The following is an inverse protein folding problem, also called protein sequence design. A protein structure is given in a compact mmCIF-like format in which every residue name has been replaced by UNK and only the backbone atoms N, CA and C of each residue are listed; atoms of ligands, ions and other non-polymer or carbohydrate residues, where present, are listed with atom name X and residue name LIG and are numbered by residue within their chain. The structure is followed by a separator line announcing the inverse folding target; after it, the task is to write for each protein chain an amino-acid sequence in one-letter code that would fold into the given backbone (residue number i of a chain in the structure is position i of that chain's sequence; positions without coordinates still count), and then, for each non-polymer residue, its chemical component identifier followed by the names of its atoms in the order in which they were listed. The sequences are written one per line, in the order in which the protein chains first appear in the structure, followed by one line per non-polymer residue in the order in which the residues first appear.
data_IF_436786876798
#
_entry.id   IF_436786876798
#
_cell.length_a   1.000
_cell.length_b   1.000
_cell.length_c   1.000
_cell.angle_alpha   90.00
_cell.angle_beta   90.00
_cell.angle_gamma   90.00
#
_symmetry.space_group_name_H-M   'P 1'
#
loop_
_entity.id
_entity.type
_entity.pdbx_description
1 polymer ?
#
# COMPACT_ATOMS: atom_id res chain seq x y z
N UNK A 1 -7.99 -10.09 7.65
CA UNK A 1 -6.95 -10.44 7.10
C UNK A 1 -6.47 -9.22 7.14
N UNK A 2 -5.33 -9.32 7.14
CA UNK A 2 -4.25 -8.14 7.16
C UNK A 2 -3.11 -8.39 5.56
N UNK A 3 -2.53 -7.14 5.10
CA UNK A 3 -1.93 -6.86 4.24
C UNK A 3 -2.96 -6.88 3.17
N UNK A 4 -3.94 -6.89 3.22
CA UNK A 4 -4.47 -7.05 1.69
C UNK A 4 -4.82 -5.85 1.29
N UNK A 5 -6.13 -6.19 0.22
CA UNK A 5 -6.28 -4.78 -0.57
C UNK A 5 -8.02 -4.56 -0.21
N UNK A 6 -8.31 -3.81 -0.15
CA UNK A 6 -9.57 -3.09 -0.28
C UNK A 6 -9.85 -1.88 -1.39
N UNK A 7 -10.89 -2.24 -2.23
CA UNK A 7 -11.69 -1.45 -3.41
C UNK A 7 -12.95 -0.91 -3.05
N UNK A 8 -12.81 0.06 -3.53
CA UNK A 8 -14.31 0.92 -3.98
C UNK A 8 -15.20 0.17 -5.38
N UNK A 9 -15.91 0.17 -5.66
CA UNK A 9 -16.51 0.29 -7.34
C UNK A 9 -17.50 1.31 -7.52
N UNK A 10 -17.57 1.22 -8.51
CA UNK A 10 -18.77 3.07 -8.63
C UNK A 10 -19.27 3.18 -7.41
N UNK A 11 -20.25 4.46 -7.53
CA UNK A 11 -20.92 4.91 -6.28
C UNK A 11 -21.97 4.45 -6.35
N UNK A 12 -22.45 4.27 -7.32
CA UNK A 12 -23.94 2.99 -7.56
C UNK A 12 -23.90 1.61 -7.21
N UNK A 13 -23.11 1.43 -7.53
CA UNK A 13 -22.57 0.06 -7.24
C UNK A 13 -22.85 -0.56 -5.40
N UNK A 14 -22.95 0.02 -4.79
CA UNK A 14 -22.60 0.05 -3.24
C UNK A 14 -21.81 -1.05 -2.37
N UNK A 15 -20.86 -1.53 -3.29
CA UNK A 15 -20.05 -2.33 -2.96
C UNK A 15 -18.61 -2.20 -2.88
N UNK A 16 -17.84 -2.89 -1.82
CA UNK A 16 -16.33 -2.72 -1.41
C UNK A 16 -16.23 -4.21 -1.55
N UNK A 17 -14.78 -4.15 -2.23
CA UNK A 17 -14.04 -5.39 -2.77
C UNK A 17 -13.41 -5.89 -1.79
N UNK A 18 -12.56 -6.80 -1.18
CA UNK A 18 -11.93 -7.22 -0.86
C UNK A 18 -10.84 -8.31 -1.05
N UNK A 19 -9.25 -8.47 -1.21
CA UNK A 19 -8.22 -9.05 -1.94
C UNK A 19 -7.29 -9.38 -1.58
N UNK A 20 -7.04 -10.86 -1.17
CA UNK A 20 -5.41 -11.27 -0.97
C UNK A 20 -5.21 -10.78 0.70
N UNK A 21 -4.05 -10.77 1.09
CA UNK A 21 -3.64 -10.82 2.38
C UNK A 21 -3.53 -11.98 3.12
N UNK A 22 -3.06 -11.58 4.75
CA UNK A 22 -2.13 -12.68 5.69
C UNK A 22 -3.60 -13.16 6.67
N UNK A 23 -3.64 -14.05 7.34
CA UNK A 23 -4.19 -14.42 8.37
C UNK A 23 -3.09 -14.25 9.34
N UNK A 24 -3.94 -13.40 10.64
CA UNK A 24 -3.03 -13.48 11.73
C UNK A 24 -2.40 -13.91 12.51
N UNK A 25 -1.26 -14.36 12.84
CA UNK A 25 -0.43 -15.60 13.48
C UNK A 25 -0.05 -15.41 15.38
N UNK A 26 0.18 -13.81 15.43
CA UNK A 26 1.16 -13.49 16.40
C UNK A 26 0.01 -13.92 17.70
N UNK A 27 -1.26 -13.94 17.47
CA UNK A 27 -2.32 -14.68 18.69
C UNK A 27 -3.38 -15.32 17.89
N UNK A 28 -3.62 -16.52 18.40
CA UNK A 28 -3.97 -17.91 17.80
C UNK A 28 -4.79 -18.44 19.33
N UNK A 29 -4.95 -17.67 20.02
CA UNK A 29 -6.09 -18.10 21.40
C UNK A 29 -7.36 -17.40 20.77
N UNK A 30 -7.61 -16.86 19.70
CA UNK A 30 -8.80 -16.58 19.49
C UNK A 30 -10.15 -17.68 19.04
N UNK A 31 -11.15 -17.86 19.67
CA UNK A 31 -11.82 -19.23 19.49
C UNK A 31 -12.49 -19.26 17.83
N UNK A 32 -12.38 -18.07 17.63
CA UNK A 32 -12.94 -17.95 15.81
C UNK A 32 -11.87 -17.76 14.87
N UNK A 33 -10.34 -17.82 15.43
CA UNK A 33 -9.19 -17.66 14.72
C UNK A 33 -8.95 -19.50 13.69
N UNK A 34 -8.98 -19.06 12.70
CA UNK A 34 -8.66 -20.13 11.48
C UNK A 34 -7.44 -19.95 10.91
N UNK A 35 -6.30 -21.17 10.64
CA UNK A 35 -5.16 -21.44 9.88
C UNK A 35 -5.60 -21.00 8.88
N UNK A 36 -4.23 -20.54 8.22
CA UNK A 36 -3.94 -20.22 6.99
C UNK A 36 -4.54 -21.11 6.13
N UNK A 37 -5.53 -20.61 5.04
CA UNK A 37 -5.79 -21.19 4.23
C UNK A 37 -4.88 -21.19 2.80
N UNK A 38 -4.92 -22.32 1.86
CA UNK A 38 -3.70 -21.76 1.30
C UNK A 38 -4.28 -21.84 -0.37
N UNK A 39 -5.46 -21.44 -0.49
CA UNK A 39 -5.75 -21.39 -1.38
C UNK A 39 -7.80 -20.77 -2.20
N UNK A 40 -7.83 -20.76 -1.51
CA UNK A 40 -9.45 -19.70 -1.38
C UNK A 40 -8.86 -18.17 -1.90
N UNK A 41 -8.36 -17.95 -3.17
CA UNK A 41 -8.10 -16.62 -4.11
C UNK A 41 -9.48 -16.23 -4.82
N UNK A 42 -10.09 -16.24 -3.61
CA UNK A 42 -11.57 -15.49 -3.84
C UNK A 42 -11.47 -14.10 -3.59
N UNK A 43 -11.70 -13.12 -4.87
CA UNK A 43 -12.57 -11.81 -4.63
C UNK A 43 -13.74 -11.55 -4.18
N UNK A 44 -13.51 -11.36 -2.74
CA UNK A 44 -15.18 -10.91 -1.90
C UNK A 44 -15.50 -9.07 -2.40
N UNK A 45 -16.87 -9.45 -2.13
CA UNK A 45 -17.54 -8.03 -2.12
C UNK A 45 -18.31 -8.14 -1.06
N UNK A 46 -18.54 -6.93 -0.49
CA UNK A 46 -19.84 -6.35 0.29
C UNK A 46 -20.45 -5.62 0.31
N UNK A 47 -21.78 -5.87 0.04
CA UNK A 47 -23.05 -4.77 -0.30
C UNK A 47 -23.64 -3.95 0.96
N UNK A 48 -23.16 -2.95 1.34
CA UNK A 48 -23.34 -1.66 2.34
C UNK A 48 -24.72 -1.85 2.66
N UNK A 49 -25.65 -1.98 1.63
CA UNK A 49 -26.87 -1.54 1.41
C UNK A 49 -27.71 -3.26 2.41
N UNK A 50 -27.41 -4.03 1.68
CA UNK A 50 -27.80 -5.16 2.19
C UNK A 50 -27.00 -6.21 3.04
N UNK A 51 -25.92 -5.46 3.82
CA UNK A 51 -24.78 -6.25 4.59
C UNK A 51 -24.45 -7.63 4.31
N UNK A 52 -24.11 -7.88 2.84
CA UNK A 52 -24.22 -8.94 2.81
C UNK A 52 -22.80 -9.35 2.06
N UNK A 53 -22.40 -10.27 1.80
CA UNK A 53 -21.06 -10.89 1.57
C UNK A 53 -21.39 -11.54 0.08
N UNK A 54 -20.23 -11.78 -0.44
CA UNK A 54 -20.18 -12.79 -2.00
C UNK A 54 -18.95 -13.12 -2.05
N UNK A 55 -18.59 -13.93 -2.48
CA UNK A 55 -17.12 -14.20 -2.87
C UNK A 55 -17.08 -14.65 -4.69
N UNK A 56 -16.16 -14.65 -5.46
CA UNK A 56 -16.22 -14.68 -6.91
C UNK A 56 -14.71 -15.66 -7.02
N UNK A 57 -14.82 -16.61 -7.87
CA UNK A 57 -13.61 -17.30 -8.17
C UNK A 57 -12.81 -16.53 -9.09
N UNK A 58 -11.37 -16.33 -8.85
CA UNK A 58 -10.40 -15.69 -9.71
C UNK A 58 -9.03 -16.82 -9.44
N UNK A 59 -9.30 -18.02 -9.14
CA UNK A 59 -8.03 -18.58 -9.51
C UNK A 59 -7.08 -18.73 -10.43
N UNK A 60 -7.97 -19.14 -11.42
CA UNK A 60 -7.22 -19.15 -12.92
C UNK A 60 -6.41 -17.81 -13.13
N UNK A 61 -6.62 -16.50 -12.26
CA UNK A 61 -5.29 -15.27 -12.09
C UNK A 61 -4.55 -15.54 -11.27
N UNK A 62 -4.83 -16.03 -10.44
CA UNK A 62 -3.88 -16.11 -9.15
C UNK A 62 -3.55 -17.31 -8.53
N UNK A 63 -2.18 -17.66 -9.08
CA UNK A 63 -1.45 -18.53 -8.32
C UNK A 63 -1.30 -18.97 -6.77
N UNK A 64 -1.07 -17.99 -6.36
CA UNK A 64 -0.63 -17.64 -4.82
C UNK A 64 -1.49 -16.45 -4.29
N UNK A 65 -2.31 -16.60 -2.88
CA UNK A 65 -3.08 -15.92 -2.35
C UNK A 65 -1.81 -14.69 -2.11
N UNK A 66 -1.56 -13.68 -2.67
CA UNK A 66 -0.74 -12.63 -2.23
C UNK A 66 -0.97 -11.83 -0.95
N UNK A 67 -0.02 -11.08 -0.59
CA UNK A 67 0.21 -10.15 0.65
C UNK A 67 1.10 -8.91 0.24
N UNK A 68 0.43 -8.07 0.82
CA UNK A 68 1.70 -6.39 1.42
C UNK A 68 2.31 -6.13 0.03
N UNK A 69 1.29 -6.65 -1.28
CA UNK A 69 1.90 -5.69 -2.56
C UNK A 69 1.23 -4.23 -2.56
N UNK A 70 1.72 -3.55 -3.38
CA UNK A 70 0.96 -1.94 -3.66
C UNK A 70 -0.37 -2.14 -4.30
N UNK A 71 -1.14 -1.81 -3.72
CA UNK A 71 -2.75 -1.34 -4.11
C UNK A 71 -2.94 -0.11 -4.56
N UNK A 72 -4.01 -0.10 -5.77
CA UNK A 72 -4.32 1.18 -5.73
C UNK A 72 -5.57 1.03 -6.94
N UNK A 73 -6.86 1.70 -7.27
CA UNK A 73 -8.01 1.88 -7.95
C UNK A 73 -8.23 2.81 -8.81
N UNK A 74 -8.69 2.40 -10.19
CA UNK A 74 -9.16 3.45 -10.76
C UNK A 74 -11.32 3.12 -10.43
N UNK A 75 -11.59 4.18 -9.59
CA UNK A 75 -12.70 3.73 -9.18
C UNK A 75 -14.35 4.13 -10.64
N UNK A 76 -13.69 5.15 -10.98
CA UNK A 76 -14.68 5.25 -12.17
C UNK A 76 -14.99 4.55 -13.08
N UNK A 77 -13.98 3.43 -13.47
CA UNK A 77 -14.19 2.53 -14.18
C UNK A 77 -13.68 0.97 -13.75
N UNK A 78 -13.73 1.28 -12.11
CA UNK A 78 -14.15 0.19 -11.51
C UNK A 78 -12.81 -0.96 -11.58
N UNK A 79 -11.41 -0.60 -11.55
CA UNK A 79 -10.39 -1.79 -11.80
C UNK A 79 -9.98 -1.59 -10.67
N UNK A 80 -9.66 -2.46 -9.87
CA UNK A 80 -8.77 -2.68 -8.45
C UNK A 80 -7.35 -3.15 -9.52
N UNK A 81 -5.98 -2.58 -8.48
CA UNK A 81 -4.83 -2.91 -8.83
C UNK A 81 -4.16 -3.53 -7.47
N UNK A 82 -3.32 -4.69 -7.84
CA UNK A 82 -2.41 -5.63 -6.87
C UNK A 82 -1.42 -5.62 -7.32
N UNK A 83 -0.29 -4.99 -6.99
CA UNK A 83 0.76 -4.93 -7.89
C UNK A 83 1.97 -5.82 -6.81
N UNK A 84 2.78 -6.72 -7.48
CA UNK A 84 3.74 -7.61 -6.93
C UNK A 84 3.36 -8.25 -5.26
N UNK A 85 3.59 -7.80 -4.30
CA UNK A 85 3.71 -8.36 -3.37
C UNK A 85 4.36 -9.40 -2.87
N UNK A 86 4.33 -10.49 -1.85
CA UNK A 86 5.11 -11.38 -1.56
C UNK A 86 3.42 -12.48 -1.32
N UNK A 87 4.57 -13.83 -0.57
CA UNK A 87 3.81 -14.93 0.23
C UNK A 87 4.61 -15.52 1.58
N UNK A 88 3.83 -15.30 2.37
CA UNK A 88 4.49 -15.71 3.82
C UNK A 88 3.36 -17.08 4.61
N UNK A 89 3.97 -16.99 5.64
CA UNK A 89 3.51 -18.31 6.99
C UNK A 89 1.68 -17.65 6.71
N UNK A 90 1.35 -16.88 7.13
CA UNK A 90 -0.16 -16.06 7.01
C UNK A 90 -0.78 -16.05 5.40
N UNK A 91 -0.05 -16.32 4.31
CA UNK A 91 -0.62 -16.63 3.33
C UNK A 91 -1.12 -18.31 2.97
N UNK A 92 -0.29 -19.25 3.25
CA UNK A 92 -0.35 -20.80 3.19
C UNK A 92 -0.26 -21.40 4.38
N UNK A 93 -1.11 -22.66 4.62
CA UNK A 93 -1.00 -23.51 5.44
C UNK A 93 0.43 -24.39 5.31
N UNK A 94 0.84 -24.63 3.90
CA UNK A 94 2.32 -25.25 4.03
C UNK A 94 3.46 -24.36 4.43
N UNK A 95 3.42 -22.96 4.39
CA UNK A 95 4.47 -22.39 5.00
C UNK A 95 3.96 -21.98 6.31
N UNK A 96 2.66 -21.92 7.41
CA UNK A 96 2.88 -22.00 8.26
C UNK A 96 3.00 -23.12 9.18
N UNK A 97 2.67 -24.69 8.55
CA UNK A 97 3.03 -25.91 8.69
C UNK A 97 4.46 -26.11 8.93
N UNK A 98 5.16 -25.16 8.59
CA UNK A 98 6.31 -25.91 8.23
C UNK A 98 7.65 -25.18 9.30
N UNK A 99 8.62 -26.17 9.61
CA UNK A 99 9.20 -26.48 11.36
C UNK A 99 10.71 -26.54 10.44
N UNK A 100 11.34 -26.08 10.84
CA UNK A 100 13.03 -26.85 11.25
C UNK A 100 13.41 -27.42 12.41
N UNK A 101 14.05 -28.13 11.84
CA UNK A 101 14.61 -28.90 13.43
C UNK A 101 15.66 -28.61 13.46
N UNK A 102 16.65 -28.42 14.47
CA UNK A 102 18.25 -27.79 14.65
C UNK A 102 18.48 -28.79 16.33
N UNK A 103 19.98 -29.38 15.90
CA UNK A 103 19.77 -31.24 16.96
C UNK A 103 18.64 -31.57 17.19
N UNK A 104 17.58 -31.47 16.24
CA UNK A 104 16.28 -32.53 17.03
C UNK A 104 15.31 -31.67 17.95
N UNK A 105 15.71 -30.51 17.79
CA UNK A 105 14.41 -29.30 18.43
C UNK A 105 13.82 -28.97 17.14
N UNK A 106 12.44 -28.18 17.43
CA UNK A 106 11.90 -27.74 16.42
C UNK A 106 12.39 -26.30 16.48
N UNK A 107 12.51 -25.01 15.54
CA UNK A 107 13.17 -23.50 15.74
C UNK A 107 12.30 -23.20 14.89
N UNK A 108 11.93 -21.63 15.00
CA UNK A 108 11.51 -20.53 14.71
C UNK A 108 12.07 -19.71 13.35
N UNK A 109 13.55 -20.70 12.72
CA UNK A 109 14.27 -19.99 11.89
C UNK A 109 13.49 -19.50 10.80
N UNK A 110 12.53 -20.07 9.84
CA UNK A 110 12.04 -19.42 8.76
C UNK A 110 10.67 -18.96 9.26
N UNK A 111 10.57 -18.40 9.97
CA UNK A 111 9.35 -18.24 10.91
C UNK A 111 9.11 -16.55 9.78
N UNK A 112 10.69 -15.85 9.61
CA UNK A 112 10.25 -14.42 9.02
C UNK A 112 10.43 -15.24 7.32
N UNK A 113 10.23 -15.67 6.62
CA UNK A 113 10.96 -16.26 4.92
C UNK A 113 9.82 -15.79 4.27
N UNK A 114 10.07 -14.87 3.34
CA UNK A 114 8.84 -14.30 2.80
C UNK A 114 8.96 -15.58 1.24
N UNK A 115 8.03 -15.16 0.03
CA UNK A 115 8.27 -15.51 -1.35
C UNK A 115 7.71 -14.05 -2.01
N UNK A 116 8.59 -13.26 -2.83
CA UNK A 116 7.98 -12.14 -3.51
C UNK A 116 7.31 -13.18 -4.58
N UNK A 117 6.28 -12.31 -4.85
CA UNK A 117 5.58 -12.97 -6.11
C UNK A 117 5.47 -11.55 -7.46
N UNK A 118 5.67 -12.16 -8.52
CA UNK A 118 5.68 -11.36 -9.70
C UNK A 118 4.41 -11.33 -10.49
N UNK A 119 4.10 -9.97 -11.10
CA UNK A 119 2.88 -10.19 -11.82
C UNK A 119 2.11 -8.97 -10.92
N UNK A 120 1.11 -8.14 -11.67
CA UNK A 120 0.29 -7.35 -11.33
C UNK A 120 -1.34 -8.21 -11.96
N UNK A 121 -2.21 -8.00 -10.50
CA UNK A 121 -3.64 -8.58 -10.90
C UNK A 121 -4.00 -7.06 -10.99
N UNK A 122 -4.69 -7.36 -12.20
CA UNK A 122 -5.71 -6.21 -12.74
C UNK A 122 -6.70 -7.10 -12.49
N UNK A 123 -8.15 -6.13 -11.52
CA UNK A 123 -9.61 -6.82 -11.30
C UNK A 123 -10.34 -6.18 -11.76
N UNK A 124 -10.99 -6.40 -12.43
CA UNK A 124 -12.07 -5.84 -13.44
C UNK A 124 -14.07 -6.13 -11.78
N UNK A 125 -13.81 -4.88 -11.25
CA UNK A 125 -14.86 -4.85 -10.10
C UNK A 125 -16.30 -5.21 -10.74
N UNK A 126 -16.50 -4.21 -11.93
CA UNK A 126 -17.73 -4.41 -12.32
C UNK A 126 -18.53 -6.13 -12.93
N UNK A 127 -17.29 -6.48 -13.59
CA UNK A 127 -17.34 -8.27 -14.06
C UNK A 127 -16.80 -9.29 -12.90
N UNK A 128 -16.38 -8.38 -11.50
CA UNK A 128 -15.83 -9.69 -10.81
C UNK A 128 -14.71 -10.69 -11.38
N UNK A 129 -13.69 -9.80 -12.20
CA UNK A 129 -13.00 -10.88 -12.93
C UNK A 129 -11.54 -10.57 -12.65
N UNK A 130 -10.35 -11.22 -13.47
CA UNK A 130 -9.04 -10.78 -12.83
C UNK A 130 -8.48 -11.31 -13.95
N UNK A 131 -7.33 -10.25 -13.81
CA UNK A 131 -5.68 -10.74 -14.67
C UNK A 131 -4.75 -11.22 -14.54
N UNK A 132 -3.35 -11.70 -14.37
CA UNK A 132 -2.51 -11.57 -14.27
C UNK A 132 -1.68 -10.71 -15.11
N UNK A 133 -1.52 -9.79 -15.37
CA UNK A 133 -0.21 -9.01 -15.82
C UNK A 133 1.60 -9.30 -15.70
N UNK A 134 2.13 -9.42 -17.29
CA UNK A 134 3.80 -9.38 -16.77
C UNK A 134 3.99 -8.00 -15.88
N UNK A 135 5.01 -8.00 -15.06
CA UNK A 135 5.78 -7.19 -14.70
C UNK A 135 7.43 -6.64 -15.07
N UNK A 136 7.62 -7.88 -16.04
CA UNK A 136 8.67 -7.51 -16.00
C UNK A 136 9.86 -6.82 -16.35
N UNK A 137 9.09 -6.07 -17.45
CA UNK A 137 9.85 -4.34 -17.75
C UNK A 137 9.96 -3.44 -16.41
N UNK A 138 8.80 -4.33 -15.22
CA UNK A 138 9.29 -3.13 -13.97
C UNK A 138 10.24 -3.49 -13.10
N UNK A 139 11.00 -4.36 -13.45
CA UNK A 139 11.95 -5.38 -13.16
C UNK A 139 11.60 -6.18 -11.29
N UNK A 140 12.45 -6.62 -10.60
CA UNK A 140 12.32 -7.43 -9.31
C UNK A 140 11.60 -7.61 -8.62
N UNK A 141 10.22 -8.11 -8.18
CA UNK A 141 8.90 -7.68 -8.23
C UNK A 141 9.47 -7.39 -6.26
N UNK A 142 8.25 -6.28 -6.11
CA UNK A 142 8.53 -5.82 -5.06
C UNK A 142 7.36 -6.22 -4.04
N UNK A 143 7.22 -5.28 -2.49
CA UNK A 143 6.33 -5.19 -1.29
C UNK A 143 6.35 -3.77 -0.95
N UNK A 144 4.91 -3.45 -0.19
CA UNK A 144 4.50 -2.33 0.37
C UNK A 144 5.00 -0.56 0.01
N UNK A 145 5.04 -0.48 -1.18
CA UNK A 145 5.25 0.51 -1.93
C UNK A 145 4.05 1.45 -2.10
N UNK A 146 4.17 2.61 -2.36
CA UNK A 146 2.33 3.19 -3.10
C UNK A 146 2.18 2.43 -4.22
N UNK A 147 1.00 2.68 -4.93
CA UNK A 147 0.22 2.75 -5.87
C UNK A 147 -0.70 3.29 -6.23
N UNK A 148 -0.95 4.44 -7.07
CA UNK A 148 -1.73 5.66 -7.47
C UNK A 148 -2.50 5.34 -9.31
N UNK A 149 -3.21 5.61 -9.32
CA UNK A 149 -4.03 5.85 -10.65
C UNK A 149 -4.47 7.18 -10.83
N UNK A 150 -4.11 7.64 -11.83
CA UNK A 150 -4.55 8.61 -12.51
C UNK A 150 -5.22 8.87 -13.90
N UNK A 151 -6.26 9.19 -14.47
CA UNK A 151 -7.07 9.44 -15.05
C UNK A 151 -6.47 10.92 -16.25
N UNK A 152 -5.50 11.51 -15.72
CA UNK A 152 -5.41 13.08 -15.62
C UNK A 152 -4.11 12.82 -16.79
N UNK A 153 -3.54 11.98 -16.96
CA UNK A 153 -1.96 12.10 -17.36
C UNK A 153 -1.94 10.62 -18.34
N UNK A 154 -1.15 10.41 -18.97
CA UNK A 154 -0.88 9.66 -19.68
C UNK A 154 -0.44 9.17 -20.85
N UNK A 155 -0.28 8.23 -21.70
CA UNK A 155 -0.10 8.46 -23.46
C UNK A 155 -1.32 8.07 -24.28
N UNK A 156 -2.42 6.85 -22.86
CA UNK A 156 -3.49 6.67 -23.22
C UNK A 156 -4.74 7.53 -22.54
N UNK A 157 -5.43 7.10 -23.47
CA UNK A 157 -6.95 7.69 -22.55
C UNK A 157 -7.70 6.77 -21.09
N UNK A 158 -6.65 5.69 -20.88
CA UNK A 158 -7.07 5.14 -19.81
C UNK A 158 -6.41 5.18 -18.90
N UNK A 159 -5.76 6.11 -19.19
CA UNK A 159 -5.02 7.23 -17.67
C UNK A 159 -3.56 6.25 -17.49
N UNK A 160 -2.86 5.95 -16.31
CA UNK A 160 -1.64 5.73 -15.61
C UNK A 160 -1.46 5.19 -14.59
N UNK A 161 -1.14 3.64 -14.38
CA UNK A 161 -0.68 3.22 -13.17
C UNK A 161 0.33 3.34 -12.65
N UNK A 162 0.85 4.33 -11.69
CA UNK A 162 2.53 5.17 -10.73
C UNK A 162 2.74 4.19 -9.71
N UNK A 163 3.84 3.00 -9.62
CA UNK A 163 4.47 2.80 -8.40
C UNK A 163 5.38 3.75 -8.01
N UNK A 164 6.03 3.06 -7.10
CA UNK A 164 7.04 4.32 -6.02
C UNK A 164 7.36 3.39 -4.78
N UNK A 165 8.65 3.76 -3.94
CA UNK A 165 8.94 3.10 -2.82
C UNK A 165 8.68 1.35 -2.55
N UNK A 166 8.42 1.31 -1.81
CA UNK A 166 8.47 0.10 -0.97
C UNK A 166 10.14 -0.90 -0.96
N UNK A 167 9.64 -2.12 -0.79
CA UNK A 167 10.96 -3.02 -0.39
C UNK A 167 11.04 -4.04 -1.74
N UNK A 168 12.01 -4.05 -3.00
CA UNK A 168 12.02 -5.30 -3.80
C UNK A 168 12.73 -6.44 -3.50
N UNK A 169 13.04 -7.55 -4.11
CA UNK A 169 13.80 -8.93 -3.79
C UNK A 169 15.04 -8.72 -4.36
N UNK A 170 15.95 -8.47 -3.55
CA UNK A 170 17.73 -8.63 -3.70
C UNK A 170 18.29 -9.75 -4.74
N UNK A 171 17.50 -10.04 -5.05
CA UNK A 171 17.61 -11.20 -5.77
C UNK A 171 18.59 -12.69 -4.94
N UNK A 172 18.28 -13.09 -3.78
CA UNK A 172 18.60 -13.81 -2.89
C UNK A 172 17.94 -14.99 -2.88
N UNK A 173 18.98 -16.32 -2.23
CA UNK A 173 17.60 -17.61 -2.46
C UNK A 173 16.84 -17.73 -1.69
N UNK A 174 16.60 -16.77 -0.05
CA UNK A 174 16.19 -16.88 1.21
C UNK A 174 15.67 -15.38 1.37
N UNK A 175 14.29 -15.03 0.54
CA UNK A 175 13.89 -13.65 0.99
C UNK A 175 13.22 -13.39 2.44
N UNK A 176 13.64 -12.68 3.19
CA UNK A 176 12.81 -12.33 4.45
C UNK A 176 12.52 -10.67 4.04
N UNK A 177 11.51 -10.53 5.33
CA UNK A 177 11.13 -9.32 5.65
C UNK A 177 12.06 -7.66 5.43
N UNK A 178 13.13 -8.05 5.85
CA UNK A 178 14.40 -7.33 5.92
C UNK A 178 15.63 -7.23 5.10
N UNK A 179 15.70 -8.38 4.35
CA UNK A 179 16.87 -8.52 3.34
C UNK A 179 16.70 -8.10 1.73
N UNK A 180 15.54 -7.05 1.84
CA UNK A 180 15.34 -7.14 0.22
C UNK A 180 16.25 -5.25 0.33
N UNK A 181 15.92 -4.72 -1.08
CA UNK A 181 16.60 -3.88 -1.46
C UNK A 181 15.22 -2.65 -1.50
N UNK A 182 15.60 -1.93 -0.35
CA UNK A 182 14.25 -0.11 -0.42
C UNK A 182 14.70 0.28 -1.72
N UNK A 183 13.40 0.83 -2.52
CA UNK A 183 13.28 1.25 -3.49
C UNK A 183 13.48 2.78 -3.52
N UNK A 184 14.36 3.81 -3.67
CA UNK A 184 14.12 4.73 -3.59
C UNK A 184 13.32 6.12 -3.95
N UNK A 185 13.06 7.23 -4.00
CA UNK A 185 11.87 8.06 -4.72
C UNK A 185 12.38 8.60 -5.97
N UNK A 186 13.82 8.50 -6.51
CA UNK A 186 14.47 9.47 -7.54
C UNK A 186 13.80 8.67 -8.57
N UNK A 187 13.22 7.83 -8.85
CA UNK A 187 12.10 7.48 -9.98
C UNK A 187 11.10 7.09 -9.33
N UNK A 188 9.61 7.51 -9.99
CA UNK A 188 8.64 6.47 -10.31
C UNK A 188 8.37 5.34 -11.32
N UNK A 189 7.46 4.58 -11.32
CA UNK A 189 7.07 3.45 -12.84
C UNK A 189 6.24 3.60 -12.41
N UNK A 190 5.38 4.05 -14.38
CA UNK A 190 4.31 4.56 -14.86
C UNK A 190 4.05 3.59 -16.13
N UNK A 191 2.83 3.15 -15.62
CA UNK A 191 1.97 2.08 -16.93
C UNK A 191 0.82 2.53 -17.67
N UNK A 192 0.64 3.21 -18.62
CA UNK A 192 -0.08 3.76 -19.43
C UNK A 192 -0.97 2.43 -20.12
N UNK A 193 -0.36 1.25 -20.19
CA UNK A 193 -0.36 0.14 -21.22
C UNK A 193 -1.08 -1.18 -20.09
N UNK A 194 -1.49 -0.33 -19.14
CA UNK A 194 -2.11 -1.72 -17.96
C UNK A 194 -3.48 -2.43 -18.68
N UNK A 195 -4.26 -2.07 -19.52
CA UNK A 195 -5.30 -2.47 -20.44
C UNK A 195 -5.08 -3.58 -21.05
N UNK A 196 -3.78 -3.42 -21.82
CA UNK A 196 -3.08 -4.50 -22.91
C UNK A 196 -2.95 -5.75 -22.66
N UNK A 197 -2.72 -6.73 -23.10
CA UNK A 197 -2.49 -7.94 -22.88
C UNK A 197 -0.57 -7.79 -22.23
N UNK A 198 0.12 -7.33 -23.13
CA UNK A 198 1.33 -6.72 -23.25
C UNK A 198 1.35 -5.31 -22.32
N UNK A 199 1.81 -5.75 -21.19
CA UNK A 199 1.82 -4.41 -20.19
C UNK A 199 3.50 -4.00 -20.22
N UNK A 200 3.56 -2.90 -20.11
CA UNK A 200 4.90 -2.01 -20.23
C UNK A 200 5.13 -0.82 -18.94
N UNK A 201 6.07 -1.08 -18.09
CA UNK A 201 6.23 -0.45 -17.59
C UNK A 201 7.93 1.20 -17.58
N UNK A 202 7.15 2.08 -17.57
CA UNK A 202 8.54 3.03 -17.80
C UNK A 202 8.94 4.26 -16.33
N UNK A 203 9.99 3.50 -16.38
CA UNK A 203 10.64 4.66 -15.17
C UNK A 203 11.09 6.04 -15.58
N UNK A 204 10.32 7.03 -15.13
CA UNK A 204 10.62 8.67 -14.91
C UNK A 204 11.12 9.34 -13.74
N UNK A 205 11.86 10.14 -13.68
CA UNK A 205 13.18 10.64 -13.02
C UNK A 205 12.43 11.48 -11.88
N UNK A 206 12.20 11.92 -10.93
CA UNK A 206 11.64 13.03 -9.96
C UNK A 206 13.05 13.83 -9.32
N UNK A 207 12.71 14.99 -9.57
CA UNK A 207 13.25 15.96 -8.99
C UNK A 207 12.65 16.94 -7.22
N UNK A 208 13.24 17.46 -6.83
CA UNK A 208 13.13 18.46 -5.78
C UNK A 208 13.53 17.68 -4.36
N UNK A 209 12.60 17.55 -3.11
CA UNK A 209 13.20 17.34 -2.48
C UNK A 209 12.68 15.84 -2.11
N UNK A 210 13.66 14.87 -2.59
CA UNK A 210 13.80 13.55 -2.41
C UNK A 210 13.12 12.76 -1.30
N UNK A 211 12.02 12.01 -0.66
CA UNK A 211 12.08 11.18 0.55
C UNK A 211 13.18 10.06 0.66
N UNK A 212 13.60 9.78 1.73
CA UNK A 212 14.37 8.30 2.22
C UNK A 212 14.16 7.33 1.39
N UNK A 213 14.51 6.30 1.05
CA UNK A 213 13.76 5.23 1.00
C UNK A 213 12.93 4.77 1.88
N UNK A 214 12.04 4.18 1.66
CA UNK A 214 10.77 3.49 2.62
C UNK A 214 10.12 2.51 2.42
N UNK A 215 9.62 1.82 3.06
CA UNK A 215 8.07 1.06 2.59
C UNK A 215 7.04 1.18 4.07
N UNK A 216 5.97 0.40 3.69
CA UNK A 216 4.85 0.70 4.77
C UNK A 216 4.35 2.15 5.29
N UNK A 217 4.66 3.10 4.12
CA UNK A 217 3.92 4.41 4.46
C UNK A 217 2.45 4.80 4.01
N UNK A 218 1.81 5.74 4.05
CA UNK A 218 0.15 5.75 3.67
C UNK A 218 0.62 6.20 2.16
N UNK A 219 0.02 6.23 1.68
CA UNK A 219 -0.03 6.73 0.10
C UNK A 219 -1.77 7.40 -0.13
N UNK A 220 -1.83 8.97 -0.09
CA UNK A 220 -3.12 9.17 -0.39
C UNK A 220 -2.75 10.53 -1.79
N UNK A 221 -3.59 9.68 -3.07
CA UNK A 221 -4.13 10.58 -4.13
C UNK A 221 -4.94 11.66 -4.12
N UNK A 222 -4.73 12.68 -4.63
CA UNK A 222 -6.16 13.67 -4.82
C UNK A 222 -6.47 13.51 -5.92
N UNK A 223 -7.87 12.96 -6.18
CA UNK A 223 -8.75 12.81 -6.80
C UNK A 223 -8.82 14.26 -8.18
N UNK A 224 -8.95 15.46 -7.39
CA UNK A 224 -9.16 16.71 -8.07
C UNK A 224 -7.92 17.13 -8.79
N UNK A 225 -7.61 17.90 -9.43
CA UNK A 225 -6.50 18.98 -9.93
C UNK A 225 -6.38 20.19 -9.86
N UNK A 226 -5.22 20.57 -9.69
CA UNK A 226 -5.36 21.74 -9.03
C UNK A 226 -6.42 22.80 -9.81
N UNK A 227 -6.87 23.88 -9.24
CA UNK A 227 -7.82 24.97 -9.64
C UNK A 227 -7.92 25.23 -11.15
N UNK A 228 -6.19 25.60 -11.53
CA UNK A 228 -5.53 26.25 -12.58
C UNK A 228 -5.85 24.53 -13.89
N UNK A 229 -5.93 23.48 -13.34
CA UNK A 229 -5.61 22.15 -13.90
C UNK A 229 -3.88 22.25 -14.42
N UNK A 230 -3.37 22.96 -13.78
CA UNK A 230 -1.30 22.09 -13.83
C UNK A 230 -1.20 21.44 -13.40
N UNK A 231 -1.21 21.10 -12.24
CA UNK A 231 -0.99 19.83 -11.18
C UNK A 231 -1.87 18.96 -10.70
N UNK A 232 -1.35 17.62 -10.18
CA UNK A 232 -1.75 16.37 -9.81
C UNK A 232 -1.07 16.19 -8.88
N UNK A 233 -1.75 16.32 -7.33
CA UNK A 233 -0.67 16.09 -6.27
C UNK A 233 -1.06 14.67 -5.25
N UNK A 234 0.15 13.85 -4.95
CA UNK A 234 -0.05 13.01 -3.91
C UNK A 234 0.81 12.73 -2.76
N UNK A 235 0.01 12.48 -1.40
CA UNK A 235 0.57 12.55 -0.79
C UNK A 235 1.43 11.08 0.20
N UNK A 236 2.55 11.45 0.42
CA UNK A 236 3.02 9.53 1.21
C UNK A 236 3.18 10.40 2.99
N UNK A 237 2.64 9.84 3.66
CA UNK A 237 3.28 10.00 5.06
C UNK A 237 3.57 8.41 5.99
N UNK A 238 4.65 8.72 6.96
CA UNK A 238 5.23 7.87 7.48
C UNK A 238 5.92 6.71 7.13
N UNK A 239 6.37 5.49 7.05
CA UNK A 239 6.64 4.85 6.81
C UNK A 239 7.95 4.19 7.33
N UNK A 240 8.71 3.11 6.92
CA UNK A 240 9.59 2.57 7.88
C UNK A 240 10.97 1.80 6.98
N UNK A 241 12.40 2.31 7.33
CA UNK A 241 13.44 1.73 7.05
C UNK A 241 13.80 0.24 7.79
N UNK A 242 13.10 -0.93 7.49
CA UNK A 242 13.54 -2.07 8.31
C UNK A 242 14.83 -2.49 8.28
N UNK A 243 16.08 -1.77 7.29
CA UNK A 243 17.29 -1.88 7.49
C UNK A 243 18.16 -1.24 8.27
N UNK A 244 17.73 -0.04 8.57
CA UNK A 244 17.90 0.57 9.89
C UNK A 244 17.15 1.00 10.89
N UNK A 245 16.11 0.22 11.25
CA UNK A 245 15.22 0.92 12.54
C UNK A 245 14.70 1.56 12.23
N UNK A 246 14.50 2.70 10.49
CA UNK A 246 14.25 4.14 11.23
C UNK A 246 12.70 3.95 11.34
N UNK A 247 11.89 4.65 11.68
CA UNK A 247 10.34 5.48 11.56
C UNK A 247 10.60 6.66 11.28
N UNK A 248 9.51 6.85 9.80
CA UNK A 248 9.84 7.95 9.20
C UNK A 248 8.19 8.81 10.10
N UNK A 249 8.39 10.29 10.26
CA UNK A 249 6.98 11.07 10.76
C UNK A 249 7.30 12.61 9.85
N UNK A 250 7.77 12.25 8.36
CA UNK A 250 7.34 13.55 7.57
C UNK A 250 6.04 13.24 6.07
N UNK A 251 5.79 14.27 5.92
CA UNK A 251 4.72 14.09 4.90
C UNK A 251 5.15 14.83 3.82
N UNK A 252 5.31 13.48 2.32
CA UNK A 252 5.81 14.29 1.32
C UNK A 252 4.48 14.99 0.12
N UNK A 253 4.61 15.46 -0.31
CA UNK A 253 3.82 15.84 -2.16
C UNK A 253 4.56 15.51 -3.14
N UNK A 254 4.18 14.35 -4.12
CA UNK A 254 4.76 14.08 -5.55
C UNK A 254 3.66 15.40 -6.57
N UNK A 255 3.89 16.40 -6.89
CA UNK A 255 3.21 16.75 -8.26
C UNK A 255 3.63 16.08 -9.54
N UNK A 256 2.32 15.81 -10.22
CA UNK A 256 2.56 15.36 -11.58
C UNK A 256 1.69 16.71 -12.14
N UNK A 257 2.46 16.75 -13.39
CA UNK A 257 3.38 16.27 -14.35
C UNK A 257 4.71 16.52 -14.49
N UNK A 258 5.10 17.29 -13.46
CA UNK A 258 6.49 17.55 -12.95
C UNK A 258 7.15 16.39 -12.63
N UNK A 259 7.04 15.62 -11.97
CA UNK A 259 7.55 14.93 -11.28
C UNK A 259 8.57 15.31 -9.91
N UNK A 260 7.81 16.47 -9.00
CA UNK A 260 8.97 17.01 -8.03
C UNK A 260 8.11 16.55 -6.72
N UNK A 261 9.02 16.26 -6.19
CA UNK A 261 8.82 16.58 -4.42
C UNK A 261 9.01 17.33 -3.49
N UNK A 262 7.76 17.78 -2.91
CA UNK A 262 7.90 18.48 -1.88
C UNK A 262 8.05 17.90 -0.19
N UNK A 263 8.82 18.21 0.22
CA UNK A 263 8.67 17.89 1.72
C UNK A 263 7.22 19.06 2.45
N UNK A 264 6.44 18.37 2.41
CA UNK A 264 4.68 19.13 3.31
C UNK A 264 5.48 19.18 4.73
N UNK A 265 6.01 18.67 5.77
CA UNK A 265 6.17 18.16 7.27
C UNK A 265 6.77 17.17 7.66
N UNK A 266 7.46 17.61 8.82
CA UNK A 266 8.41 16.89 9.60
C UNK A 266 8.09 16.86 11.01
N UNK A 267 8.02 15.55 11.45
CA UNK A 267 7.63 15.42 12.84
C UNK A 267 9.08 14.39 13.60
N UNK A 268 8.63 13.76 13.95
CA UNK A 268 9.29 12.78 15.55
C UNK A 268 8.77 11.61 15.41
N UNK A 269 7.58 11.59 15.81
CA UNK A 269 6.34 10.60 16.39
C UNK A 269 6.18 9.38 14.78
N UNK A 270 6.96 8.76 14.50
CA UNK A 270 6.88 7.90 13.52
C UNK A 270 6.11 6.87 13.67
N UNK A 271 5.47 6.10 11.86
CA UNK A 271 4.77 4.63 12.29
C UNK A 271 4.58 4.03 10.75
N UNK A 272 4.65 3.09 10.83
CA UNK A 272 4.58 2.42 9.44
C UNK A 272 3.06 1.55 9.52
N UNK A 273 2.73 0.75 8.65
CA UNK A 273 1.71 -0.08 8.32
C UNK A 273 -0.24 0.69 8.66
N UNK A 274 0.20 1.89 8.41
CA UNK A 274 -1.22 2.79 8.48
C UNK A 274 -1.98 3.22 7.35
N UNK A 275 -2.88 3.50 7.06
CA UNK A 275 -3.57 3.93 6.30
C UNK A 275 -4.07 5.50 5.63
N UNK A 276 -4.15 5.95 4.89
CA UNK A 276 -4.51 7.11 4.32
C UNK A 276 -5.49 7.52 3.41
N UNK A 277 -6.75 8.44 4.11
CA UNK A 277 -7.77 8.21 3.56
C UNK A 277 -8.49 9.64 3.06
N UNK A 278 -9.37 10.25 2.27
CA UNK A 278 -10.13 11.44 2.15
C UNK A 278 -10.72 11.28 3.85
N UNK A 279 -10.47 12.46 4.46
CA UNK A 279 -11.32 12.95 5.35
C UNK A 279 -12.69 13.93 5.16
N UNK A 280 -11.91 15.32 4.82
CA UNK A 280 -12.85 16.39 3.72
C UNK A 280 -12.23 17.20 3.35
N UNK A 281 -12.74 18.32 2.04
CA UNK A 281 -12.71 18.78 1.30
C UNK A 281 -11.09 19.06 0.90
N UNK A 282 -10.60 19.37 2.46
CA UNK A 282 -9.14 19.61 2.42
C UNK A 282 -8.17 19.11 3.37
N UNK A 283 -8.84 17.99 4.03
CA UNK A 283 -8.28 17.15 4.76
C UNK A 283 -8.10 15.68 4.37
N UNK A 284 -6.86 14.96 5.13
CA UNK A 284 -6.48 13.66 4.61
C UNK A 284 -6.88 13.61 6.20
N UNK A 285 -6.98 12.08 6.13
CA UNK A 285 -6.76 10.84 7.65
C UNK A 285 -6.06 9.85 7.30
N UNK A 286 -5.44 9.80 8.24
CA UNK A 286 -4.32 8.82 8.83
C UNK A 286 -4.39 8.48 9.97
N UNK A 287 -5.01 6.98 10.07
CA UNK A 287 -5.31 5.79 11.03
C UNK A 287 -4.21 4.63 11.17
N UNK A 288 -4.10 4.25 11.96
CA UNK A 288 -3.60 3.13 13.01
C UNK A 288 -1.49 3.22 12.77
N UNK A 289 -1.56 2.17 12.44
CA UNK A 289 -0.12 1.86 12.07
C UNK A 289 0.46 1.82 13.44
N UNK A 290 1.67 1.65 13.45
CA UNK A 290 3.00 0.63 14.70
C UNK A 290 3.62 1.83 14.67
N UNK A 291 4.27 2.02 16.05
CA UNK A 291 5.16 3.58 16.14
C UNK A 291 6.35 2.61 16.73
N UNK A 292 6.60 1.43 17.19
CA UNK A 292 7.77 0.71 17.61
C UNK A 292 8.33 -0.51 16.49
N UNK A 293 9.62 0.00 15.63
CA UNK A 293 10.16 -1.39 15.11
C UNK A 293 10.12 -2.73 15.34
N UNK A 294 9.88 -3.11 16.45
CA UNK A 294 9.88 -4.38 17.23
C UNK A 294 8.63 -5.17 16.86
N UNK A 295 7.32 -3.87 16.19
CA UNK A 295 6.40 -4.81 15.59
C UNK A 295 6.45 -5.33 14.35
N UNK A 296 7.04 -4.81 13.77
CA UNK A 296 7.74 -4.79 12.26
C UNK A 296 7.57 -6.88 11.70
N UNK A 297 6.71 -7.05 11.03
CA UNK A 297 6.24 -8.36 10.50
C UNK A 297 5.70 -9.87 11.66
N UNK A 298 5.40 -8.92 12.94
CA UNK A 298 4.80 -9.89 14.10
C UNK A 298 3.75 -10.59 13.51
N UNK A 299 2.93 -10.02 12.75
CA UNK A 299 1.51 -10.37 12.30
C UNK A 299 2.26 -11.78 11.90
N UNK A 300 2.54 -12.20 11.04
CA UNK A 300 2.96 -13.33 10.37
C UNK A 300 3.82 -13.89 10.79
N UNK A 301 5.23 -13.30 11.64
CA UNK A 301 6.63 -14.22 12.65
C UNK A 301 5.98 -14.74 13.62
N UNK A 302 4.94 -14.04 14.59
CA UNK A 302 4.32 -14.23 15.60
C UNK A 302 5.56 -14.14 16.57
N UNK A 303 6.52 -13.51 16.48
CA UNK A 303 7.66 -13.27 17.31
C UNK A 303 7.36 -11.65 18.05
N UNK A 304 6.50 -11.96 18.74
CA UNK A 304 5.53 -10.56 19.83
C UNK A 304 6.26 -10.41 20.88
N UNK A 305 7.08 -9.20 20.87
CA UNK A 305 8.30 -8.93 21.59
C UNK A 305 7.33 -8.69 23.80
N UNK A 306 8.31 -8.29 23.93
CA UNK A 306 7.65 -7.79 25.60
C UNK A 306 7.31 -6.49 25.34
N UNK A 307 5.12 -6.70 25.17
CA UNK A 307 4.57 -5.33 24.59
C UNK A 307 4.72 -4.40 26.16
N UNK A 308 4.87 -4.35 27.12
CA UNK A 308 5.46 -3.22 27.74
C UNK A 308 6.28 -2.56 27.90
N UNK A 309 7.61 -3.08 27.25
CA UNK A 309 8.43 -2.75 26.67
C UNK A 309 8.66 -2.01 25.12
N UNK A 310 7.15 -2.05 24.35
CA UNK A 310 6.74 -1.27 23.17
C UNK A 310 6.53 -0.04 23.40
N UNK A 311 6.26 1.25 22.31
CA UNK A 311 5.85 2.01 21.95
C UNK A 311 4.11 1.98 21.78
N UNK A 312 3.19 2.84 22.36
CA UNK A 312 1.91 2.37 22.64
C UNK A 312 2.12 3.59 22.02
N UNK A 313 0.62 3.96 20.84
CA UNK A 313 -0.19 5.04 20.84
C UNK A 313 -1.13 5.41 21.67
N UNK A 314 -0.85 6.23 22.72
CA UNK A 314 -1.80 7.05 23.65
C UNK A 314 -2.71 7.76 23.08
N UNK A 315 -2.68 7.80 21.80
CA UNK A 315 -3.75 8.95 20.97
C UNK A 315 -5.17 7.59 20.83
N UNK A 316 -5.75 8.61 19.93
CA UNK A 316 -6.58 7.66 19.39
C UNK A 316 -6.15 6.80 17.85
N UNK A 317 -5.56 6.58 17.79
CA UNK A 317 -4.57 6.39 16.52
C UNK A 317 -5.00 6.64 14.79
N UNK A 318 -5.75 8.07 15.41
CA UNK A 318 -6.55 8.83 13.69
C UNK A 318 -5.24 10.38 14.56
N UNK A 319 -5.16 10.54 12.96
CA UNK A 319 -4.66 12.29 12.84
C UNK A 319 -5.30 12.68 11.21
N UNK A 320 -5.93 13.96 11.63
CA UNK A 320 -5.97 14.70 10.30
C UNK A 320 -5.20 15.64 10.05
N UNK A 321 -4.60 15.63 8.60
CA UNK A 321 -3.74 16.44 8.05
C UNK A 321 -4.63 17.67 7.01
N UNK A 322 -4.41 18.87 7.14
CA UNK A 322 -4.79 19.61 6.59
C UNK A 322 -3.93 19.72 5.58
N UNK A 323 -4.27 19.44 4.03
CA UNK A 323 -3.67 19.14 2.64
C UNK A 323 -3.67 20.31 1.94
N UNK A 324 -3.76 21.84 2.43
CA UNK A 324 -3.53 22.95 2.24
C UNK A 324 -2.86 23.90 3.11
N UNK A 325 -3.08 23.85 4.57
CA UNK A 325 -2.62 24.58 5.25
C UNK A 325 -1.20 23.47 6.36
N UNK A 326 -1.04 22.70 5.51
CA UNK A 326 0.31 21.65 6.06
C UNK A 326 0.44 21.33 7.31
N UNK A 327 -0.65 21.31 8.32
CA UNK A 327 -0.54 21.11 9.17
C UNK A 327 -1.72 19.64 10.28
N UNK A 328 -1.15 19.41 10.93
CA UNK A 328 -1.61 18.19 11.69
C UNK A 328 -2.65 18.63 12.51
N UNK A 329 -3.89 17.96 13.10
CA UNK A 329 -5.42 18.86 13.65
C UNK A 329 -6.00 17.20 14.43
N UNK A 330 -6.54 17.60 15.06
CA UNK A 330 -7.75 16.00 16.13
C UNK A 330 -8.99 16.93 15.42
N UNK A 331 -9.21 17.40 15.10
CA UNK A 331 -10.74 18.48 14.51
C UNK A 331 -10.88 18.32 12.48
N UNK A 332 -12.13 17.53 12.95
CA UNK A 332 -12.83 17.29 11.58
C UNK A 332 -13.46 18.84 11.16
N UNK A 333 -13.14 19.40 9.94
CA UNK A 333 -13.76 20.51 9.89
C UNK A 333 -14.31 20.05 8.45
N UNK A 334 -15.79 19.87 8.24
CA UNK A 334 -16.78 18.98 7.26
C UNK A 334 -16.64 20.25 6.29
N UNK A 335 -16.96 21.74 7.15
CA UNK A 335 -17.25 23.33 6.54
C UNK A 335 -15.59 23.66 5.82
N UNK A 336 -14.55 23.22 5.70
CA UNK A 336 -13.61 23.67 5.33
C UNK A 336 -13.84 23.91 3.81
N UNK A 337 -13.32 24.93 3.93
CA UNK A 337 -13.09 25.34 2.05
C UNK A 337 -12.22 24.02 0.96
N UNK A 338 -12.80 24.15 -0.16
CA UNK A 338 -12.08 23.27 -1.20
C UNK A 338 -10.67 23.16 -1.02
N UNK A 339 -10.17 21.91 -1.40
CA UNK A 339 -8.83 21.95 -0.95
C UNK A 339 -8.14 23.09 -2.33
N UNK A 340 -6.83 23.56 -1.68
CA UNK A 340 -5.93 23.94 -2.83
C UNK A 340 -4.75 24.19 -2.58
N UNK A 341 -3.97 23.72 -3.75
CA UNK A 341 -2.32 23.43 -3.72
C UNK A 341 -1.89 24.52 -2.81
N UNK A 342 -0.93 23.89 -2.19
CA UNK A 342 0.01 24.37 -0.96
C UNK A 342 0.96 25.67 -1.62
N UNK A 343 0.73 26.49 -0.99
CA UNK A 343 2.37 27.53 -1.38
C UNK A 343 3.36 27.03 -1.53
N UNK A 344 3.86 25.75 -0.70
CA UNK A 344 5.42 25.27 -0.67
C UNK A 344 5.16 24.36 -1.91
N UNK A 345 4.01 24.37 -2.91
CA UNK A 345 4.10 23.02 -3.98
C UNK A 345 4.25 24.88 -4.90
N UNK A 346 3.59 25.42 -4.74
CA UNK A 346 3.58 26.51 -6.09
C UNK A 346 4.64 26.88 -5.80
N UNK A 347 5.04 27.24 -4.90
CA UNK A 347 6.75 27.73 -5.31
C UNK A 347 7.76 26.91 -5.99
N UNK A 348 7.56 25.63 -5.99
CA UNK A 348 8.44 24.72 -6.75
C UNK A 348 8.16 24.76 -8.01
N UNK A 349 6.61 24.31 -8.16
CA UNK A 349 6.43 23.90 -9.56
C UNK A 349 5.54 25.13 -10.38
N UNK A 350 4.90 26.35 -9.90
CA UNK A 350 4.26 27.80 -10.06
C UNK A 350 2.55 26.51 -10.08
N UNK A 351 1.46 27.52 -10.76
CA UNK A 351 0.61 27.11 -11.01
C UNK A 351 -0.61 28.11 -9.80
N UNK A 352 -2.02 27.87 -9.68
CA UNK A 352 -2.89 27.89 -9.17
C UNK A 352 -4.25 27.47 -8.14
#
# INVERSE_FOLDING_TARGET
MLRGALYAALHEDNRLFTFGGSSFVANTSDPDWEAPRQDDDSLWSYDIVSSSWRDYEITSAIPRRPNWGAVGEDMIHEFGFFLNGQFDRGSSLGRYDSVEYEDGNPTNATFDQITYLSGMLVLDLGTASARNVSTETLGSPRVAGGLVYSSFFGKSSNGTVIAFGGMRSGGQGDDTFTNGVLIDFTTVSLCDTFRAENVTWFNQSTTGETPPPRMDFCTYPIDTPAPDNSSLNFYIYGGYDPTKSILYDDVYILSLPSFTWTKAYAGTQGRFGHTCHWASPRQMIAIGGARDAGLFAVETTGDVPDLNATTCDDGPGVALFDMTDLVWSDFLNASAAPYLVPDAVVEKIGGS
#
